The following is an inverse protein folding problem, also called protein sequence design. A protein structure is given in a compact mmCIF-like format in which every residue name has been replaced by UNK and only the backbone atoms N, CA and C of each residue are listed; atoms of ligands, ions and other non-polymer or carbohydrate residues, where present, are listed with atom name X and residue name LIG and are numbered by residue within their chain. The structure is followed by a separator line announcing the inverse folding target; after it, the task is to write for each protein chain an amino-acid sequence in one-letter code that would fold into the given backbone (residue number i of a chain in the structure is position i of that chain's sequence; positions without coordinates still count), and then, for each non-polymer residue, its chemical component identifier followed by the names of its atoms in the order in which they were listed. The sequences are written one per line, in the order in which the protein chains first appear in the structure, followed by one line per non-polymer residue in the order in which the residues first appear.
data_IF_287822457290
#
_entry.id   IF_287822457290
#
_cell.length_a   1.000
_cell.length_b   1.000
_cell.length_c   1.000
_cell.angle_alpha   90.00
_cell.angle_beta   90.00
_cell.angle_gamma   90.00
#
_symmetry.space_group_name_H-M   'P 1'
#
loop_
_entity.id
_entity.type
_entity.pdbx_description
1 polymer ?
#
# COMPACT_ATOMS: atom_id res chain seq x y z
N UNK A 1 -22.64 -82.95 -33.26
CA UNK A 1 -21.57 -81.92 -33.62
C UNK A 1 -22.23 -80.83 -32.96
N UNK A 2 -21.43 -79.82 -31.81
CA UNK A 2 -22.02 -78.49 -31.95
C UNK A 2 -20.77 -77.52 -31.67
N UNK A 3 -20.70 -76.88 -32.31
CA UNK A 3 -19.50 -75.85 -32.74
C UNK A 3 -20.01 -74.68 -31.14
N UNK A 4 -19.05 -74.38 -30.51
CA UNK A 4 -18.99 -73.18 -29.68
C UNK A 4 -18.64 -72.61 -29.88
N UNK A 5 -18.94 -71.54 -30.25
CA UNK A 5 -18.04 -69.82 -30.56
C UNK A 5 -17.90 -69.29 -29.20
N UNK A 6 -16.48 -68.85 -29.19
CA UNK A 6 -15.98 -68.07 -28.25
C UNK A 6 -15.63 -66.49 -28.70
N UNK A 7 -16.80 -65.87 -27.63
CA UNK A 7 -16.69 -64.41 -27.94
C UNK A 7 -15.14 -63.95 -26.95
N UNK A 8 -14.71 -63.01 -27.60
CA UNK A 8 -13.31 -62.80 -26.73
C UNK A 8 -13.72 -60.71 -26.39
N UNK A 9 -14.03 -60.61 -25.26
CA UNK A 9 -14.74 -59.43 -25.28
C UNK A 9 -12.90 -58.79 -24.87
N UNK A 10 -12.72 -57.58 -26.05
CA UNK A 10 -11.62 -56.33 -25.22
C UNK A 10 -12.05 -55.20 -24.55
N UNK A 11 -11.22 -55.02 -23.44
CA UNK A 11 -11.48 -54.27 -22.58
C UNK A 11 -11.03 -52.92 -23.06
N UNK A 12 -11.43 -52.41 -23.39
CA UNK A 12 -10.70 -50.45 -23.76
C UNK A 12 -10.33 -50.12 -22.79
N UNK A 13 -9.16 -49.74 -22.57
CA UNK A 13 -8.64 -49.04 -21.09
C UNK A 13 -8.68 -47.52 -21.67
N UNK A 14 -9.18 -47.09 -21.32
CA UNK A 14 -9.49 -45.15 -21.32
C UNK A 14 -8.08 -44.44 -20.61
N UNK A 15 -6.93 -44.10 -21.14
CA UNK A 15 -6.07 -43.18 -20.57
C UNK A 15 -6.78 -42.20 -20.44
N UNK A 16 -6.50 -41.99 -19.37
CA UNK A 16 -6.93 -40.50 -18.51
C UNK A 16 -5.76 -39.56 -19.10
N UNK A 17 -5.79 -38.76 -19.75
CA UNK A 17 -4.96 -37.47 -20.34
C UNK A 17 -4.40 -36.67 -18.79
N UNK A 18 -3.35 -36.40 -19.03
CA UNK A 18 -3.31 -35.27 -17.73
C UNK A 18 -3.66 -34.25 -18.10
N UNK A 19 -3.63 -33.83 -16.15
CA UNK A 19 -4.67 -32.54 -16.50
C UNK A 19 -3.32 -31.33 -16.70
N UNK A 20 -3.01 -30.91 -17.94
CA UNK A 20 -2.74 -29.58 -17.95
C UNK A 20 -3.24 -28.40 -17.36
N UNK A 21 -1.89 -28.47 -16.26
CA UNK A 21 -2.23 -27.40 -15.45
C UNK A 21 -1.85 -26.42 -15.85
N UNK A 22 -3.03 -25.40 -16.06
CA UNK A 22 -3.06 -24.08 -16.66
C UNK A 22 -2.13 -23.55 -15.22
N UNK A 23 -1.08 -22.86 -16.16
CA UNK A 23 -0.28 -21.75 -15.89
C UNK A 23 -1.28 -20.74 -15.51
N UNK A 24 -1.89 -20.16 -14.62
CA UNK A 24 -2.56 -19.07 -14.31
C UNK A 24 -1.86 -17.51 -14.14
N UNK A 25 -2.15 -17.11 -15.33
CA UNK A 25 -1.52 -15.79 -15.86
C UNK A 25 -1.55 -14.81 -14.43
N UNK A 26 -0.54 -14.23 -14.09
CA UNK A 26 -0.50 -13.51 -12.81
C UNK A 26 -1.98 -12.74 -13.33
N UNK A 27 -2.28 -12.54 -12.30
CA UNK A 27 -3.83 -11.23 -11.81
C UNK A 27 -3.39 -9.87 -12.65
N UNK A 28 -3.82 -9.56 -13.15
CA UNK A 28 -3.50 -8.21 -13.90
C UNK A 28 -4.68 -7.20 -13.20
N UNK A 29 -4.39 -6.32 -12.29
CA UNK A 29 -5.04 -5.33 -11.82
C UNK A 29 -4.84 -4.08 -12.82
N UNK A 30 -6.77 -3.37 -13.14
CA UNK A 30 -6.46 -1.74 -13.75
C UNK A 30 -6.60 -0.76 -12.55
N UNK A 31 -7.01 -1.21 -11.53
CA UNK A 31 -7.27 -0.51 -10.42
C UNK A 31 -6.24 -0.70 -9.29
N UNK A 32 -5.49 0.32 -8.74
CA UNK A 32 -4.45 0.03 -7.53
C UNK A 32 -4.76 1.01 -6.54
N UNK A 33 -5.47 0.82 -5.23
CA UNK A 33 -5.65 2.00 -4.03
C UNK A 33 -4.27 1.48 -3.19
N UNK A 34 -3.51 2.65 -3.01
CA UNK A 34 -2.53 2.97 -2.00
C UNK A 34 -3.73 3.84 -0.75
N UNK A 35 -3.46 2.85 0.09
CA UNK A 35 -4.48 4.20 1.48
C UNK A 35 -2.91 4.03 2.82
N UNK A 36 -3.33 5.05 2.92
CA UNK A 36 -2.58 5.09 4.30
C UNK A 36 -3.60 5.64 5.37
N UNK A 37 -3.49 4.89 6.61
CA UNK A 37 -4.19 5.61 7.95
C UNK A 37 -3.31 6.14 8.72
N UNK A 38 -3.46 7.24 9.38
CA UNK A 38 -2.26 7.81 9.44
C UNK A 38 -2.58 7.85 11.22
N UNK A 39 -1.54 7.12 11.51
CA UNK A 39 -1.12 7.19 12.74
C UNK A 39 -1.79 5.63 13.63
N UNK A 40 -1.97 4.88 12.23
CA UNK A 40 -2.77 3.55 12.74
C UNK A 40 -2.07 2.89 13.39
N UNK A 41 -2.02 1.93 14.77
CA UNK A 41 -1.05 1.04 15.17
C UNK A 41 -1.53 -0.30 15.26
N UNK A 42 -0.27 -1.52 14.54
CA UNK A 42 -1.47 -2.70 14.39
C UNK A 42 -1.55 -3.45 15.45
N UNK A 43 -1.51 -3.26 16.79
CA UNK A 43 -2.76 -3.56 18.04
C UNK A 43 -3.72 -3.14 17.70
N UNK A 44 -4.51 -1.97 17.32
CA UNK A 44 -5.32 -1.43 16.90
C UNK A 44 -6.36 -2.47 15.78
N UNK A 45 -5.55 -3.14 14.94
CA UNK A 45 -6.04 -4.32 14.41
C UNK A 45 -5.76 -5.59 14.23
N UNK A 46 -6.05 -6.01 15.45
CA UNK A 46 -5.10 -7.39 15.67
C UNK A 46 -5.85 -8.23 17.04
N UNK A 47 -6.08 -9.21 16.78
CA UNK A 47 -6.67 -10.41 17.50
C UNK A 47 -8.19 -9.74 17.68
N UNK A 48 -8.65 -9.44 19.45
CA UNK A 48 -9.75 -8.80 19.73
C UNK A 48 -10.39 -7.63 18.98
N UNK A 49 -9.83 -6.75 18.49
CA UNK A 49 -10.06 -5.55 17.72
C UNK A 49 -10.51 -5.54 16.60
N UNK A 50 -9.53 -6.63 16.07
CA UNK A 50 -9.78 -6.63 14.18
C UNK A 50 -11.62 -7.71 14.11
N UNK A 51 -12.07 -8.22 15.13
CA UNK A 51 -12.98 -8.87 15.44
C UNK A 51 -14.51 -7.67 14.98
N UNK A 52 -13.77 -6.84 15.45
CA UNK A 52 -14.71 -5.59 15.72
C UNK A 52 -14.92 -4.58 14.04
N UNK A 53 -13.71 -4.69 13.90
CA UNK A 53 -13.42 -4.31 11.99
C UNK A 53 -13.85 -5.26 10.74
N UNK A 54 -14.77 -5.18 10.27
CA UNK A 54 -15.00 -6.22 9.21
C UNK A 54 -14.33 -6.13 7.84
N UNK A 55 -14.26 -4.46 7.72
CA UNK A 55 -13.55 -3.94 6.44
C UNK A 55 -11.84 -4.56 6.38
N UNK A 56 -11.49 -4.10 7.77
CA UNK A 56 -9.82 -4.41 8.09
C UNK A 56 -9.40 -5.95 7.99
N UNK A 57 -10.53 -6.56 8.58
CA UNK A 57 -10.93 -8.07 8.54
C UNK A 57 -10.91 -8.88 7.43
N UNK A 58 -11.29 -8.31 6.14
CA UNK A 58 -11.47 -8.71 5.05
C UNK A 58 -10.12 -8.15 4.28
N UNK A 59 -9.16 -7.20 4.63
CA UNK A 59 -7.64 -6.43 3.47
C UNK A 59 -7.32 -7.75 4.32
N UNK A 60 -6.92 -8.41 5.42
CA UNK A 60 -6.09 -9.30 5.66
C UNK A 60 -6.43 -10.86 6.03
N UNK A 61 -7.16 -11.13 4.94
CA UNK A 61 -7.50 -12.28 3.86
C UNK A 61 -6.63 -12.49 3.17
N UNK A 62 -5.81 -11.08 2.62
CA UNK A 62 -4.69 -11.17 1.68
C UNK A 62 -3.06 -11.31 2.39
N UNK A 63 -2.09 -10.90 1.44
CA UNK A 63 -0.59 -10.84 2.28
C UNK A 63 -1.00 -9.97 2.95
N UNK A 64 -0.30 -9.81 4.35
CA UNK A 64 -0.09 -9.30 5.11
C UNK A 64 1.03 -9.21 6.24
N UNK A 65 1.28 -8.35 7.03
CA UNK A 65 2.66 -8.20 8.14
C UNK A 65 1.50 -6.78 9.14
N UNK A 66 1.55 -7.33 10.10
CA UNK A 66 1.83 -6.26 11.27
C UNK A 66 2.67 -5.75 11.65
N UNK A 67 3.92 -5.68 11.53
CA UNK A 67 5.46 -5.88 11.82
C UNK A 67 6.36 -5.02 10.52
N UNK A 68 6.10 -3.89 9.90
CA UNK A 68 6.19 -4.01 8.79
C UNK A 68 7.18 -2.16 9.78
N UNK A 69 7.89 -1.62 8.94
CA UNK A 69 8.48 -0.35 9.75
C UNK A 69 8.10 0.84 9.08
N UNK A 70 8.09 1.87 9.66
CA UNK A 70 8.16 3.15 8.71
C UNK A 70 9.65 3.88 8.70
N UNK A 71 9.81 4.94 8.77
CA UNK A 71 11.08 5.64 8.36
C UNK A 71 11.97 5.68 9.88
N UNK A 72 13.42 5.25 9.71
CA UNK A 72 13.87 5.00 10.87
C UNK A 72 14.26 6.43 11.46
N UNK A 73 14.42 7.13 10.96
CA UNK A 73 14.88 8.57 11.33
C UNK A 73 13.73 9.69 11.83
N UNK A 74 12.22 9.10 11.36
CA UNK A 74 11.42 10.71 11.58
C UNK A 74 10.07 9.15 11.43
N UNK A 75 9.34 9.63 12.53
CA UNK A 75 8.22 8.99 12.71
C UNK A 75 7.45 10.12 12.55
N UNK A 76 6.97 10.89 11.63
CA UNK A 76 6.15 12.21 11.75
C UNK A 76 5.36 11.91 9.59
N UNK A 77 3.93 12.65 9.79
CA UNK A 77 3.42 11.97 8.59
C UNK A 77 3.75 12.65 7.43
N UNK A 78 4.05 13.83 7.26
CA UNK A 78 4.74 14.12 5.70
C UNK A 78 5.69 13.21 5.53
N UNK A 79 6.94 13.35 5.82
CA UNK A 79 8.06 12.81 5.42
C UNK A 79 8.00 11.23 5.55
N UNK A 80 6.76 10.16 5.96
CA UNK A 80 6.75 9.31 5.93
C UNK A 80 5.79 8.61 4.51
N UNK A 81 4.93 10.17 4.49
CA UNK A 81 3.97 9.90 3.25
C UNK A 81 4.98 9.96 1.99
N UNK A 82 5.88 10.77 1.80
CA UNK A 82 6.74 10.89 0.31
C UNK A 82 7.71 10.05 0.46
N UNK A 83 7.95 8.91 1.73
CA UNK A 83 8.65 8.18 1.81
C UNK A 83 7.72 7.25 0.72
N UNK A 84 6.07 7.06 1.14
CA UNK A 84 5.57 5.20 0.91
C UNK A 84 5.56 5.95 -0.54
N UNK A 85 5.23 7.17 -1.17
CA UNK A 85 5.30 7.63 -2.64
C UNK A 85 6.78 7.68 -3.77
N UNK A 86 7.59 7.66 -3.30
CA UNK A 86 9.06 7.58 -3.69
C UNK A 86 9.62 6.05 -3.38
N UNK A 87 9.05 5.59 -3.03
CA UNK A 87 9.73 4.09 -2.80
C UNK A 87 11.41 4.50 -1.65
N UNK A 88 11.26 5.53 -1.01
CA UNK A 88 12.82 6.31 -0.70
C UNK A 88 13.09 6.43 1.01
N UNK A 89 13.80 6.01 1.92
CA UNK A 89 14.19 6.59 3.35
C UNK A 89 14.00 8.24 3.36
N UNK A 90 14.37 8.72 4.64
CA UNK A 90 14.11 10.51 4.45
C UNK A 90 15.26 10.85 4.17
N UNK A 91 16.46 10.63 4.74
CA UNK A 91 18.24 9.88 4.77
C UNK A 91 18.34 9.50 4.20
N UNK A 92 20.13 9.77 4.25
CA UNK A 92 21.00 8.76 3.18
C UNK A 92 21.08 9.74 1.75
N UNK A 93 22.26 9.17 1.48
CA UNK A 93 22.23 9.77 -0.36
C UNK A 93 20.92 9.85 -1.27
N UNK A 94 20.45 8.16 -1.04
CA UNK A 94 19.11 7.84 -1.90
C UNK A 94 18.05 8.45 -1.28
N UNK A 95 18.36 9.11 -0.16
CA UNK A 95 17.11 9.72 0.86
C UNK A 95 16.12 10.59 0.02
N UNK A 96 15.06 11.08 -0.02
CA UNK A 96 14.37 12.33 -0.63
C UNK A 96 14.66 13.64 0.10
N UNK A 97 15.53 13.53 1.46
CA UNK A 97 15.56 14.71 2.07
C UNK A 97 13.93 15.40 2.76
N UNK A 98 13.29 15.10 2.26
CA UNK A 98 11.80 15.98 2.93
C UNK A 98 11.54 15.56 4.65
N UNK A 99 11.85 16.46 5.42
CA UNK A 99 11.43 16.67 6.87
C UNK A 99 10.68 17.37 7.17
N UNK A 100 9.81 18.56 6.54
CA UNK A 100 8.94 18.99 7.00
C UNK A 100 7.52 18.46 7.22
N UNK A 101 6.34 19.02 8.34
CA UNK A 101 5.54 18.60 8.18
C UNK A 101 4.67 19.40 8.59
N UNK A 102 4.51 20.52 7.87
CA UNK A 102 3.55 21.80 8.23
C UNK A 102 2.48 21.77 7.36
N UNK A 103 1.48 22.45 7.90
CA UNK A 103 0.21 22.62 7.19
C UNK A 103 0.57 24.51 7.26
N UNK A 104 -0.18 25.13 6.23
CA UNK A 104 -0.29 24.46 4.79
C UNK A 104 1.06 24.17 4.14
N UNK A 105 1.48 23.18 3.32
CA UNK A 105 3.17 23.09 2.79
C UNK A 105 3.62 23.86 2.51
N UNK A 106 4.92 24.13 3.20
CA UNK A 106 5.96 24.45 2.89
C UNK A 106 6.54 25.67 1.98
N UNK A 107 5.78 26.70 1.85
CA UNK A 107 6.36 27.88 1.30
C UNK A 107 7.12 28.77 1.93
N UNK A 108 7.84 28.26 3.11
CA UNK A 108 8.93 28.58 3.49
C UNK A 108 9.88 28.37 3.02
N UNK A 109 10.19 26.59 2.32
CA UNK A 109 11.62 25.90 2.09
C UNK A 109 11.22 25.39 1.18
N UNK A 110 11.13 25.38 -0.13
CA UNK A 110 11.29 25.68 -1.83
C UNK A 110 10.06 25.07 -2.06
N UNK A 111 9.06 24.57 -1.52
CA UNK A 111 7.54 24.40 -2.09
C UNK A 111 7.92 22.78 -2.39
N UNK A 112 8.86 22.19 -3.27
CA UNK A 112 8.74 20.97 -3.35
C UNK A 112 9.95 19.87 -3.23
N UNK A 113 9.64 18.39 -3.20
CA UNK A 113 10.58 17.65 -2.48
C UNK A 113 11.52 17.67 -3.48
N UNK A 114 11.76 17.77 -4.93
CA UNK A 114 12.99 17.98 -5.48
C UNK A 114 13.85 19.25 -5.04
N UNK A 115 13.29 20.44 -5.12
CA UNK A 115 14.09 21.86 -4.44
C UNK A 115 14.69 21.20 -3.30
N UNK A 116 13.90 20.72 -2.22
CA UNK A 116 14.41 20.08 -1.10
C UNK A 116 15.55 19.26 -1.20
N UNK A 117 16.01 18.72 -1.76
CA UNK A 117 16.75 17.07 -2.66
C UNK A 117 18.31 18.01 -3.25
N UNK A 118 17.64 19.14 -4.01
CA UNK A 118 18.36 19.39 -4.77
C UNK A 118 18.95 18.74 -6.17
N UNK A 119 18.23 17.60 -6.41
CA UNK A 119 17.62 16.83 -7.68
C UNK A 119 15.68 16.07 -7.96
N UNK A 120 15.85 15.55 -9.03
CA UNK A 120 14.63 15.48 -9.35
C UNK A 120 14.31 13.93 -8.70
N UNK A 121 13.35 14.05 -7.87
CA UNK A 121 13.01 12.46 -7.31
C UNK A 121 11.52 11.56 -7.75
N UNK A 122 12.28 10.84 -8.01
CA UNK A 122 10.73 10.29 -9.13
C UNK A 122 9.82 9.67 -7.89
N UNK A 123 8.60 9.64 -8.15
CA UNK A 123 7.82 8.66 -7.33
C UNK A 123 7.13 7.80 -8.12
N UNK A 124 5.67 7.18 -7.62
CA UNK A 124 4.83 6.19 -8.65
C UNK A 124 3.94 6.73 -9.41
N UNK A 125 3.84 8.00 -8.85
CA UNK A 125 2.51 8.40 -10.03
C UNK A 125 3.22 9.05 -11.30
N UNK A 126 5.03 9.07 -11.47
CA UNK A 126 5.68 9.41 -12.78
C UNK A 126 5.31 8.46 -13.60
N UNK A 127 5.95 7.27 -13.01
CA UNK A 127 5.86 5.78 -13.66
C UNK A 127 4.42 5.19 -13.95
N UNK A 128 3.58 5.54 -13.05
CA UNK A 128 1.91 5.23 -13.16
C UNK A 128 1.36 6.06 -14.20
N UNK A 129 1.91 7.59 -14.33
CA UNK A 129 1.17 8.17 -15.33
C UNK A 129 1.59 8.64 -17.03
N UNK A 130 3.08 7.92 -16.94
CA UNK A 130 3.83 7.96 -18.14
C UNK A 130 3.32 6.40 -19.04
N UNK A 131 2.99 5.57 -18.16
CA UNK A 131 2.36 4.13 -18.98
C UNK A 131 0.74 4.60 -18.97
N UNK A 132 0.55 5.38 -18.62
CA UNK A 132 -1.14 6.15 -19.43
C UNK A 132 -2.27 5.67 -18.53
N UNK A 133 -1.58 4.78 -16.95
CA UNK A 133 -2.39 4.92 -15.54
C UNK A 133 -3.08 6.36 -14.92
N UNK A 134 -4.22 6.98 -15.00
CA UNK A 134 -4.84 7.64 -14.32
C UNK A 134 -4.69 7.85 -12.82
N UNK A 135 -3.88 8.73 -12.27
CA UNK A 135 -3.29 9.44 -11.55
C UNK A 135 -3.89 10.01 -10.00
N UNK A 136 -3.88 9.80 -9.15
CA UNK A 136 -4.87 10.87 -8.18
C UNK A 136 -4.05 10.60 -6.13
N UNK A 137 -4.66 11.73 -5.85
CA UNK A 137 -4.29 12.01 -4.40
C UNK A 137 -5.95 12.35 -3.96
N UNK A 138 -6.00 11.67 -2.49
CA UNK A 138 -7.52 11.67 -2.01
C UNK A 138 -7.47 11.89 -0.77
N UNK A 139 -6.84 13.17 0.03
CA UNK A 139 -6.30 13.26 1.45
C UNK A 139 -7.60 14.24 2.21
N UNK A 140 -7.36 13.65 3.51
CA UNK A 140 -8.07 14.45 4.79
C UNK A 140 -6.93 15.80 5.63
N UNK A 141 -5.86 15.27 4.86
CA UNK A 141 -4.90 16.98 5.52
C UNK A 141 -4.51 17.36 4.46
N UNK A 142 -4.31 18.66 4.34
CA UNK A 142 -4.14 19.76 3.40
C UNK A 142 -2.70 19.82 3.21
N UNK A 143 -1.82 19.42 3.96
CA UNK A 143 -0.39 19.59 3.92
C UNK A 143 -0.40 18.53 3.00
N UNK A 144 -0.79 17.87 2.34
CA UNK A 144 -0.45 16.40 0.83
C UNK A 144 -0.80 17.48 -0.09
N UNK A 145 -1.02 18.84 -0.15
CA UNK A 145 -0.92 20.28 -1.41
C UNK A 145 0.56 19.66 -1.97
N UNK A 146 1.73 19.22 -0.97
CA UNK A 146 3.21 19.07 -0.97
C UNK A 146 3.51 18.56 -2.22
N UNK A 147 2.59 17.03 -2.49
CA UNK A 147 2.70 15.98 -3.76
C UNK A 147 2.22 16.79 -5.04
N UNK A 148 0.94 17.62 -4.43
CA UNK A 148 0.31 17.98 -5.85
C UNK A 148 1.67 19.93 -6.47
N UNK A 149 2.00 20.23 -5.33
CA UNK A 149 3.03 20.43 -6.11
C UNK A 149 4.15 20.44 -6.59
N UNK A 150 4.54 19.12 -6.02
CA UNK A 150 6.14 18.37 -6.49
C UNK A 150 5.68 17.37 -7.92
N UNK A 151 4.59 17.11 -8.00
CA UNK A 151 4.41 15.95 -8.79
C UNK A 151 2.95 16.53 -10.07
N UNK A 152 2.71 17.29 -9.93
CA UNK A 152 1.45 17.68 -10.51
C UNK A 152 1.99 19.36 -11.73
N UNK A 153 0.90 19.82 -12.74
CA UNK A 153 1.37 20.87 -13.43
C UNK A 153 1.29 22.25 -12.32
N UNK A 154 1.08 22.25 -11.44
CA UNK A 154 0.61 23.79 -10.37
C UNK A 154 2.41 24.07 -10.45
N UNK A 155 3.07 22.97 -10.00
CA UNK A 155 4.43 23.05 -9.58
C UNK A 155 5.22 22.13 -9.89
N UNK A 156 5.18 21.20 -10.35
CA UNK A 156 6.05 19.86 -10.59
C UNK A 156 7.10 20.65 -11.41
N UNK A 157 8.10 19.66 -11.36
CA UNK A 157 9.36 20.19 -12.22
C UNK A 157 9.46 18.96 -13.45
N UNK A 158 9.72 19.44 -14.42
CA UNK A 158 10.12 18.09 -15.61
C UNK A 158 10.88 17.04 -15.16
N UNK A 159 10.06 16.01 -14.91
CA UNK A 159 11.14 14.40 -14.77
C UNK A 159 12.09 13.71 -15.58
N UNK A 160 12.01 12.96 -14.88
CA UNK A 160 13.86 12.15 -16.04
C UNK A 160 13.26 10.55 -16.37
N UNK A 161 11.57 10.30 -15.91
CA UNK A 161 10.56 8.99 -16.22
C UNK A 161 10.43 9.11 -17.58
N UNK A 162 10.94 8.90 -18.59
CA UNK A 162 10.17 7.93 -20.14
C UNK A 162 8.91 7.75 -20.06
N UNK A 163 8.03 7.84 -20.91
CA UNK A 163 8.75 8.61 -22.13
C UNK A 163 8.55 10.14 -22.44
N UNK A 164 7.44 10.77 -21.58
CA UNK A 164 7.32 12.05 -21.91
C UNK A 164 7.98 12.98 -21.16
N UNK A 165 9.00 12.64 -19.92
CA UNK A 165 9.38 13.75 -19.13
C UNK A 165 8.62 15.03 -19.01
N UNK A 166 7.41 14.82 -18.63
CA UNK A 166 6.85 16.04 -18.50
C UNK A 166 6.58 16.49 -17.08
N UNK A 167 5.75 16.93 -16.23
CA UNK A 167 5.66 17.54 -15.32
C UNK A 167 4.37 17.55 -14.79
N UNK A 168 2.80 16.67 -15.29
CA UNK A 168 1.96 16.72 -14.86
C UNK A 168 2.06 15.22 -14.58
N UNK A 169 2.31 15.01 -13.19
CA UNK A 169 1.96 13.28 -12.69
C UNK A 169 1.02 13.14 -11.64
N UNK A 170 0.02 13.87 -11.19
CA UNK A 170 -1.19 13.79 -10.87
C UNK A 170 -2.13 14.53 -11.54
N UNK A 171 -3.38 13.60 -11.82
CA UNK A 171 -4.14 14.11 -12.61
C UNK A 171 -5.33 14.86 -11.51
N UNK A 172 -5.33 14.37 -10.75
CA UNK A 172 -6.87 14.74 -9.41
C UNK A 172 -6.02 14.80 -8.04
N UNK A 173 -6.29 15.54 -7.51
CA UNK A 173 -5.96 15.81 -5.85
C UNK A 173 -8.01 16.04 -5.62
N UNK A 174 -7.95 15.73 -4.49
CA UNK A 174 -9.77 14.97 -3.64
C UNK A 174 -9.18 14.90 -2.36
N UNK A 175 -10.01 16.44 -1.70
CA UNK A 175 -9.93 17.09 -0.39
C UNK A 175 -11.39 16.74 0.06
N UNK A 176 -11.39 16.22 1.21
CA UNK A 176 -12.39 15.72 2.34
C UNK A 176 -12.01 16.08 3.79
N UNK A 177 -12.31 16.58 4.19
CA UNK A 177 -12.34 16.35 5.85
C UNK A 177 -13.25 15.43 6.90
N UNK A 178 -13.92 14.14 6.02
CA UNK A 178 -14.98 13.61 6.72
C UNK A 178 -14.89 12.10 5.82
N UNK A 179 -14.38 11.41 7.06
CA UNK A 179 -13.88 9.85 6.50
C UNK A 179 -14.96 9.44 5.24
N UNK A 180 -16.42 9.66 5.23
CA UNK A 180 -17.28 8.60 4.18
C UNK A 180 -17.44 9.57 3.38
N UNK A 181 -17.59 10.63 3.39
CA UNK A 181 -17.49 11.65 1.76
C UNK A 181 -16.08 11.40 1.28
N UNK A 182 -14.48 10.90 1.54
CA UNK A 182 -13.50 10.98 1.70
C UNK A 182 -13.86 9.41 0.53
N UNK A 183 -14.37 8.35 1.44
CA UNK A 183 -14.59 7.42 0.65
C UNK A 183 -15.64 7.40 -0.32
N UNK A 184 -16.61 8.14 -0.29
CA UNK A 184 -17.08 8.29 -1.64
C UNK A 184 -16.81 9.11 -3.05
N UNK A 185 -15.72 9.99 -2.54
CA UNK A 185 -15.66 10.87 -3.86
C UNK A 185 -14.42 9.82 -4.23
N UNK A 186 -13.73 8.90 -3.66
CA UNK A 186 -12.78 7.55 -4.22
C UNK A 186 -13.55 6.66 -5.13
N UNK A 187 -14.63 6.50 -4.45
CA UNK A 187 -15.41 5.27 -4.91
C UNK A 187 -16.21 6.25 -6.83
N UNK A 188 -16.28 7.57 -6.07
CA UNK A 188 -16.83 7.99 -7.87
C UNK A 188 -15.97 8.36 -8.85
N UNK A 189 -14.74 8.31 -8.26
CA UNK A 189 -13.50 8.17 -9.06
C UNK A 189 -13.57 7.12 -9.92
N UNK A 190 -13.31 6.10 -8.89
CA UNK A 190 -13.36 4.77 -9.67
C UNK A 190 -14.37 4.50 -10.73
N UNK A 191 -15.72 4.59 -10.39
CA UNK A 191 -16.71 4.44 -11.56
C UNK A 191 -16.60 5.08 -12.89
N UNK A 192 -16.32 6.71 -12.53
CA UNK A 192 -15.84 7.50 -13.49
C UNK A 192 -14.56 6.98 -14.95
N UNK A 193 -13.74 6.60 -14.05
CA UNK A 193 -12.45 6.30 -14.65
C UNK A 193 -12.72 5.07 -16.02
N UNK A 194 -12.52 5.42 -17.17
CA UNK A 194 -12.28 4.91 -18.37
C UNK A 194 -11.04 4.50 -18.21
N UNK A 195 -10.00 4.48 -17.80
CA UNK A 195 -8.62 4.39 -17.45
C UNK A 195 -8.47 3.26 -16.80
N UNK A 196 -6.88 2.73 -16.61
CA UNK A 196 -6.54 2.17 -15.47
C UNK A 196 -5.93 3.61 -14.26
N UNK A 197 -6.13 2.65 -13.05
CA UNK A 197 -6.03 3.82 -12.14
C UNK A 197 -4.69 3.84 -11.00
N UNK A 198 -3.78 4.43 -10.32
CA UNK A 198 -3.22 4.68 -8.96
C UNK A 198 -3.49 5.60 -8.32
N UNK A 199 -4.48 5.31 -7.12
CA UNK A 199 -4.87 6.54 -6.53
C UNK A 199 -4.22 6.24 -4.70
N UNK A 200 -3.61 7.47 -4.50
CA UNK A 200 -3.44 7.57 -2.87
C UNK A 200 -4.07 8.15 -2.37
N UNK A 201 -4.89 7.42 -1.15
CA UNK A 201 -6.09 7.71 -0.25
C UNK A 201 -5.50 7.96 1.51
N UNK A 202 -5.52 8.75 1.76
CA UNK A 202 -5.44 9.15 3.19
C UNK A 202 -6.06 9.33 4.11
N UNK A 203 -6.82 8.54 5.23
CA UNK A 203 -7.72 8.70 5.82
C UNK A 203 -6.66 9.14 7.36
N UNK A 204 -6.94 10.44 8.37
CA UNK A 204 -6.80 11.28 9.30
C UNK A 204 -7.09 10.88 10.90
N UNK A 205 -8.30 10.37 11.05
CA UNK A 205 -9.38 10.10 12.27
C UNK A 205 -8.48 9.50 13.53
N UNK A 206 -7.26 8.10 13.38
CA UNK A 206 -6.57 7.57 14.13
C UNK A 206 -5.57 8.57 14.92
N UNK A 207 -5.03 9.13 13.86
CA UNK A 207 -3.71 10.55 13.95
C UNK A 207 -4.13 11.84 14.90
N UNK A 208 -5.74 12.09 14.42
CA UNK A 208 -6.80 13.25 14.87
C UNK A 208 -6.67 12.67 16.40
N UNK A 209 -7.25 11.35 16.31
CA UNK A 209 -7.75 10.98 17.79
C UNK A 209 -7.00 10.80 18.98
N UNK A 210 -5.73 10.65 18.36
CA UNK A 210 -4.47 10.00 19.19
C UNK A 210 -3.71 11.54 19.72
N UNK A 211 -3.92 12.40 19.01
CA UNK A 211 -3.21 13.66 19.79
C UNK A 211 -4.40 14.55 20.42
N UNK A 212 -5.46 13.86 20.43
CA UNK A 212 -5.90 14.60 20.71
C UNK A 212 -6.47 13.75 21.77
N UNK A 213 -6.74 12.45 22.11
CA UNK A 213 -7.51 11.89 23.42
C UNK A 213 -6.33 10.59 23.72
N UNK A 214 -5.02 10.74 23.18
CA UNK A 214 -4.03 9.63 23.34
C UNK A 214 -4.30 8.26 22.61
N UNK A 215 -3.05 7.74 22.11
CA UNK A 215 -3.32 6.15 21.14
C UNK A 215 -3.28 5.25 21.95
N UNK A 216 -4.91 5.35 23.27
CA UNK A 216 -5.25 3.43 23.95
C UNK A 216 -5.75 3.23 22.83
N UNK A 217 -5.52 1.60 22.82
CA UNK A 217 -5.98 0.72 22.35
C UNK A 217 -6.80 -0.15 23.02
N UNK A 218 -8.41 0.03 23.33
CA UNK A 218 -9.32 -0.31 24.09
C UNK A 218 -10.85 -0.12 23.95
N UNK A 219 -11.27 -0.90 24.14
CA UNK A 219 -12.68 -0.89 23.31
C UNK A 219 -13.49 0.30 23.06
N UNK A 220 -13.16 0.70 24.07
CA UNK A 220 -14.48 2.13 24.43
C UNK A 220 -13.16 3.58 24.60
N UNK A 221 -12.45 3.23 23.31
CA UNK A 221 -11.38 4.32 24.06
C UNK A 221 -11.37 5.23 22.64
N UNK A 222 -11.66 6.78 22.50
CA UNK A 222 -11.45 7.61 21.40
C UNK A 222 -10.72 7.24 20.17
N UNK A 223 -9.08 6.98 20.26
CA UNK A 223 -8.36 6.45 19.38
C UNK A 223 -9.29 5.14 18.27
N UNK A 224 -9.76 3.90 19.38
CA UNK A 224 -10.10 2.96 18.77
C UNK A 224 -12.21 3.47 17.90
N UNK A 225 -12.59 4.11 18.50
CA UNK A 225 -13.42 4.67 17.30
C UNK A 225 -12.99 5.08 16.26
N UNK A 226 -12.11 6.34 16.53
CA UNK A 226 -11.54 6.78 15.15
C UNK A 226 -11.06 5.22 13.92
N UNK A 227 -10.66 4.64 14.80
CA UNK A 227 -10.05 3.26 13.76
C UNK A 227 -11.16 2.51 13.31
N UNK A 228 -12.49 2.41 14.12
CA UNK A 228 -13.52 1.80 13.34
C UNK A 228 -14.30 3.02 12.47
N UNK A 229 -14.14 4.28 12.63
CA UNK A 229 -14.51 5.81 11.48
C UNK A 229 -13.62 5.05 10.21
N UNK A 230 -12.33 4.85 10.44
CA UNK A 230 -11.76 4.32 8.69
C UNK A 230 -12.41 3.22 8.44
N UNK A 231 -12.74 1.46 9.36
CA UNK A 231 -12.96 0.86 9.23
C UNK A 231 -14.63 0.63 7.77
N UNK A 232 -15.44 1.59 8.62
CA UNK A 232 -16.85 2.20 7.85
C UNK A 232 -16.19 2.85 6.28
N UNK A 233 -15.49 3.56 5.95
CA UNK A 233 -15.04 4.45 5.30
C UNK A 233 -14.60 3.27 3.98
N UNK A 234 -13.84 2.44 4.43
CA UNK A 234 -12.90 1.12 3.54
C UNK A 234 -13.83 0.30 3.19
N UNK A 235 -14.93 -0.22 4.09
CA UNK A 235 -16.32 -0.88 3.65
C UNK A 235 -17.34 -0.32 2.96
N UNK A 236 -17.48 1.08 2.63
CA UNK A 236 -18.12 2.21 1.50
C UNK A 236 -17.18 1.46 0.12
N UNK A 237 -15.80 1.40 0.25
CA UNK A 237 -14.99 1.45 -0.54
C UNK A 237 -14.72 -0.15 -1.48
N UNK A 238 -15.00 -1.15 -0.27
CA UNK A 238 -15.06 -2.50 -0.62
C UNK A 238 -16.62 -3.17 -1.43
N UNK A 239 -17.62 -1.95 -1.10
CA UNK A 239 -18.58 -2.41 -1.20
C UNK A 239 -19.08 -2.16 -2.32
N UNK A 240 -18.66 -0.93 -3.24
CA UNK A 240 -18.19 -0.38 -4.28
C UNK A 240 -17.64 -1.17 -5.30
N UNK A 241 -16.65 -1.54 -4.67
CA UNK A 241 -15.83 -2.70 -5.92
C UNK A 241 -16.60 -3.94 -5.84
N UNK A 242 -17.19 -4.20 -4.88
CA UNK A 242 -17.96 -5.75 -4.95
C UNK A 242 -19.01 -5.55 -5.90
N UNK A 243 -19.97 -4.35 -5.92
CA UNK A 243 -20.96 -4.47 -6.21
C UNK A 243 -20.78 -3.89 -8.12
N UNK A 244 -19.78 -3.26 -8.38
CA UNK A 244 -19.56 -3.40 -9.70
C UNK A 244 -18.66 -4.27 -10.61
N UNK A 245 -19.13 -4.89 -11.59
CA UNK A 245 -18.40 -5.72 -12.16
C UNK A 245 -17.07 -5.41 -12.91
N UNK A 246 -17.13 -4.18 -13.41
CA UNK A 246 -15.66 -3.46 -14.01
C UNK A 246 -14.77 -3.10 -12.54
N UNK A 247 -14.80 -3.13 -11.73
CA UNK A 247 -14.02 -2.84 -10.36
C UNK A 247 -13.73 -4.42 -9.69
N UNK A 248 -14.75 -5.39 -9.77
CA UNK A 248 -14.64 -6.62 -9.18
C UNK A 248 -13.56 -7.08 -9.75
N UNK A 249 -12.78 -7.79 -9.08
CA UNK A 249 -11.70 -8.99 -9.38
C UNK A 249 -10.66 -8.03 -10.54
N UNK A 250 -10.93 -6.47 -10.53
CA UNK A 250 -9.59 -6.25 -10.84
C UNK A 250 -8.68 -4.43 -10.21
N UNK A 251 -9.41 -4.40 -9.06
CA UNK A 251 -9.12 -3.99 -7.97
C UNK A 251 -8.52 -4.35 -6.89
N UNK A 252 -6.89 -3.82 -6.47
CA UNK A 252 -6.13 -4.35 -5.56
C UNK A 252 -5.91 -2.86 -4.52
N UNK A 253 -5.94 -3.47 -3.54
CA UNK A 253 -5.67 -2.51 -1.86
C UNK A 253 -4.39 -2.44 -1.34
N UNK A 254 -3.65 -1.50 -1.21
CA UNK A 254 -2.22 -1.64 -0.77
C UNK A 254 -2.53 -0.76 0.39
N UNK A 255 -2.75 -1.38 1.85
CA UNK A 255 -2.78 -0.57 3.08
C UNK A 255 -1.71 -0.51 4.26
N UNK A 256 -1.36 1.03 4.40
CA UNK A 256 -0.66 1.15 5.52
C UNK A 256 -0.42 2.32 6.86
N UNK A 257 0.04 2.09 7.10
CA UNK A 257 0.48 3.44 8.47
C UNK A 257 1.66 4.32 7.93
N UNK A 258 1.82 5.72 8.05
CA UNK A 258 2.82 6.61 7.97
C UNK A 258 4.06 6.63 9.44
N UNK A 259 2.47 6.03 10.83
CA UNK A 259 3.58 5.75 11.82
C UNK A 259 1.88 5.45 12.70
N UNK A 260 2.53 4.89 14.25
CA UNK A 260 1.64 4.46 14.88
C UNK A 260 1.74 5.61 16.06
N UNK A 261 1.86 5.66 17.47
CA UNK A 261 1.99 6.71 18.22
C UNK A 261 1.70 6.46 19.73
N UNK A 262 1.82 7.48 20.62
CA UNK A 262 1.35 7.54 21.88
C UNK A 262 2.84 7.83 22.46
N UNK A 263 3.92 7.16 22.29
CA UNK A 263 5.40 8.63 22.79
C UNK A 263 5.89 9.53 21.96
N UNK A 264 6.84 10.48 22.82
CA UNK A 264 5.59 11.08 23.67
C UNK A 264 4.29 10.67 23.95
N UNK A 265 3.46 11.21 24.81
CA UNK A 265 2.22 10.66 25.20
C UNK A 265 1.60 12.06 24.24
N UNK A 266 0.26 11.76 23.84
CA UNK A 266 -0.12 12.37 22.56
C UNK A 266 1.07 13.16 21.52
N UNK A 267 1.86 11.78 21.12
CA UNK A 267 2.84 12.16 19.75
C UNK A 267 3.02 11.12 19.43
N UNK A 268 3.39 11.23 18.12
CA UNK A 268 4.54 9.64 18.07
C UNK A 268 6.03 10.16 17.32
N UNK A 269 6.88 11.18 17.76
CA UNK A 269 8.00 11.92 17.91
C UNK A 269 8.90 11.23 18.22
N UNK A 270 9.22 9.75 19.17
CA UNK A 270 10.16 8.91 19.33
C UNK A 270 10.48 8.22 18.38
N UNK A 271 11.39 8.21 17.53
CA UNK A 271 11.97 6.89 16.62
C UNK A 271 12.26 5.80 16.91
N UNK A 272 12.48 5.64 18.35
CA UNK A 272 13.16 4.24 18.88
C UNK A 272 12.13 3.49 19.79
N UNK A 273 10.83 3.96 19.97
CA UNK A 273 9.57 3.09 20.62
C UNK A 273 9.10 2.40 19.17
N UNK A 274 8.91 1.85 19.64
CA UNK A 274 8.09 0.64 18.72
C UNK A 274 6.57 1.00 18.60
N UNK A 275 5.71 1.72 19.54
CA UNK A 275 4.55 1.93 19.59
C UNK A 275 4.38 2.90 18.17
N UNK A 276 5.44 4.11 17.71
CA UNK A 276 5.73 4.88 16.71
C UNK A 276 5.91 4.75 15.26
N UNK A 277 7.04 3.36 15.41
CA UNK A 277 7.47 2.72 14.34
C UNK A 277 7.14 1.40 13.61
N UNK A 278 6.38 0.92 14.31
CA UNK A 278 6.14 -0.22 13.62
C UNK A 278 4.83 0.36 13.08
N UNK A 279 3.99 -0.87 11.84
CA UNK A 279 3.06 0.19 10.83
C UNK A 279 2.27 -1.19 10.21
N UNK A 280 1.30 -1.09 10.25
CA UNK A 280 0.84 -2.69 8.87
C UNK A 280 1.08 -2.77 7.94
N UNK A 281 1.18 -3.74 7.23
CA UNK A 281 1.08 -3.36 5.60
C UNK A 281 0.03 -4.67 5.40
N UNK A 282 -0.65 -4.55 4.68
CA UNK A 282 -1.85 -5.36 4.20
C UNK A 282 -2.07 -4.97 2.66
N UNK A 283 -2.13 -6.55 2.04
CA UNK A 283 -2.45 -6.07 0.43
C UNK A 283 -3.59 -7.03 -0.21
N UNK A 284 -4.87 -7.00 -0.26
CA UNK A 284 -5.76 -7.06 -0.77
C UNK A 284 -5.63 -7.40 -2.33
N UNK A 285 -6.40 -8.52 -2.61
CA UNK A 285 -5.73 -8.86 -3.86
C UNK A 285 -7.44 -9.54 -4.73
N UNK A 286 -8.22 -9.26 -4.60
CA UNK A 286 -9.68 -9.22 -4.86
C UNK A 286 -10.35 -10.40 -3.50
N UNK A 287 -11.67 -11.13 -4.09
CA UNK A 287 -12.15 -11.86 -3.33
C UNK A 287 -11.20 -13.09 -2.83
N UNK A 288 -10.41 -13.41 -3.64
CA UNK A 288 -9.98 -14.81 -3.76
C UNK A 288 -8.31 -15.14 -3.41
N UNK A 289 -8.11 -13.62 -2.22
CA UNK A 289 -7.13 -13.36 -2.00
C UNK A 289 -6.55 -13.87 -0.58
N UNK A 290 -5.61 -14.95 -0.47
CA UNK A 290 -5.35 -16.16 0.65
C UNK A 290 -4.35 -15.24 1.63
N UNK A 291 -4.55 -15.03 3.23
CA UNK A 291 -4.04 -14.87 4.03
C UNK A 291 -2.38 -15.68 3.95
N UNK A 292 -1.30 -14.84 3.69
CA UNK A 292 -0.38 -15.05 3.89
C UNK A 292 0.38 -13.93 4.46
N UNK A 293 1.19 -14.98 6.00
CA UNK A 293 2.36 -13.69 6.31
C UNK A 293 3.41 -13.10 5.21
N UNK A 294 3.54 -11.85 5.47
CA UNK A 294 4.45 -11.35 3.84
C UNK A 294 5.95 -11.84 4.63
N UNK A 295 6.40 -11.45 6.04
CA UNK A 295 7.37 -12.26 6.47
C UNK A 295 7.74 -13.57 6.28
N UNK A 296 7.12 -14.38 6.64
CA UNK A 296 7.43 -15.70 5.91
C UNK A 296 7.92 -16.03 4.42
N UNK A 297 6.83 -15.39 3.63
CA UNK A 297 7.36 -15.31 2.07
C UNK A 297 8.13 -14.42 1.95
N UNK A 298 9.30 -12.89 2.28
CA UNK A 298 9.98 -13.08 1.92
C UNK A 298 10.67 -12.88 2.99
N UNK A 299 11.85 -14.23 2.70
CA UNK A 299 12.67 -14.52 3.77
C UNK A 299 14.07 -13.61 3.26
N UNK A 300 14.25 -12.79 2.30
CA UNK A 300 15.30 -12.08 1.95
C UNK A 300 15.22 -10.40 2.58
N UNK A 301 14.35 -10.75 3.08
CA UNK A 301 14.53 -9.30 4.40
C UNK A 301 14.32 -9.46 5.28
N UNK A 302 15.11 -8.11 6.10
CA UNK A 302 15.15 -8.36 7.55
C UNK A 302 13.76 -8.23 8.09
N UNK A 303 14.11 -9.40 9.20
CA UNK A 303 13.06 -9.56 10.52
C UNK A 303 13.37 -8.91 12.02
N UNK A 304 13.62 -8.07 12.20
CA UNK A 304 14.55 -7.69 13.25
C UNK A 304 13.46 -7.70 14.13
N UNK A 305 13.86 -7.86 15.70
CA UNK A 305 12.66 -7.60 17.29
C UNK A 305 12.06 -6.67 16.85
N UNK A 306 10.50 -6.59 17.58
CA UNK A 306 9.58 -5.44 17.74
C UNK A 306 9.96 -4.48 18.27
N UNK A 307 10.69 -4.16 18.89
CA UNK A 307 11.51 -3.35 19.61
C UNK A 307 12.54 -2.82 18.81
N UNK A 308 13.24 -3.26 17.52
CA UNK A 308 13.99 -2.76 16.50
C UNK A 308 13.50 -1.83 15.83
N UNK A 309 14.53 -1.03 15.23
CA UNK A 309 14.16 -0.24 13.70
C UNK A 309 15.09 -0.29 13.51
N UNK A 310 15.37 -0.73 12.12
CA UNK A 310 16.55 -0.92 11.24
C UNK A 310 16.98 0.41 10.76
N UNK A 311 18.46 0.64 10.93
CA UNK A 311 18.94 1.99 10.24
C UNK A 311 18.78 1.99 8.80
N UNK A 312 18.96 3.05 8.47
CA UNK A 312 19.16 3.02 6.39
C UNK A 312 20.24 2.91 5.47
N UNK A 313 21.25 2.32 6.12
CA UNK A 313 22.68 1.94 5.94
C UNK A 313 22.74 0.32 6.45
N UNK A 314 21.57 -0.17 6.89
CA UNK A 314 21.56 -1.58 6.83
C UNK A 314 21.86 -2.15 5.57
N UNK A 315 22.62 -3.27 4.86
CA UNK A 315 22.22 -3.57 4.03
C UNK A 315 21.36 -4.78 3.36
N UNK A 316 20.79 -5.35 4.39
CA UNK A 316 19.19 -5.80 4.50
C UNK A 316 18.46 -5.05 5.18
N UNK A 317 17.14 -4.80 4.52
CA UNK A 317 16.19 -3.77 4.87
C UNK A 317 14.82 -4.77 5.45
N UNK A 318 14.04 -3.92 6.42
CA UNK A 318 12.87 -4.64 6.99
C UNK A 318 12.03 -4.38 5.77
N UNK A 319 10.79 -4.78 5.89
CA UNK A 319 9.69 -4.56 4.87
C UNK A 319 9.15 -3.35 5.94
N UNK A 320 8.77 -2.36 5.14
CA UNK A 320 8.70 -1.00 5.05
C UNK A 320 6.92 -0.33 4.67
N UNK A 321 6.78 0.48 5.13
CA UNK A 321 5.47 1.85 4.85
C UNK A 321 6.21 1.94 3.10
N UNK A 322 7.44 2.39 2.63
CA UNK A 322 7.62 2.87 1.50
C UNK A 322 7.68 1.63 0.99
N UNK A 323 7.40 0.58 1.14
CA UNK A 323 7.32 -0.57 -0.65
C UNK A 323 6.42 -0.05 -1.18
N UNK A 324 4.90 0.14 -0.17
CA UNK A 324 4.07 0.67 -0.93
C UNK A 324 4.23 1.13 -2.29
N UNK A 325 4.86 2.16 -2.52
CA UNK A 325 4.96 2.47 -4.03
C UNK A 325 4.98 1.48 -5.15
N UNK A 326 6.48 0.42 -5.31
CA UNK A 326 6.83 -0.86 -5.49
C UNK A 326 5.98 -1.33 -6.09
N UNK A 327 5.42 -1.99 -5.20
CA UNK A 327 3.88 -2.73 -4.66
C UNK A 327 3.05 -2.43 -5.17
N UNK A 328 2.67 -1.65 -5.33
CA UNK A 328 1.50 -0.70 -5.93
C UNK A 328 1.50 -1.07 -7.81
N UNK A 329 2.90 -0.49 -7.86
CA UNK A 329 3.46 -0.50 -9.42
C UNK A 329 3.28 -1.71 -10.02
N UNK A 330 4.20 -2.72 -9.12
CA UNK A 330 4.15 -4.09 -9.27
C UNK A 330 2.40 -4.78 -9.73
N UNK A 331 1.78 -4.54 -9.00
CA UNK A 331 -0.12 -4.49 -8.91
C UNK A 331 -0.62 -4.41 -10.47
N UNK A 332 -0.06 -3.18 -10.35
CA UNK A 332 -0.05 -2.57 -12.41
C UNK A 332 0.79 -3.44 -13.35
N UNK A 333 1.99 -3.92 -12.83
CA UNK A 333 2.49 -4.90 -13.83
C UNK A 333 3.22 -3.38 -14.44
N UNK A 334 3.94 -2.79 -13.83
CA UNK A 334 4.81 -1.68 -14.18
C UNK A 334 6.42 -1.32 -13.37
N UNK A 335 7.10 -1.17 -13.96
CA UNK A 335 8.44 -0.56 -13.42
C UNK A 335 8.66 -0.09 -12.07
N UNK A 336 9.97 -0.73 -11.31
CA UNK A 336 9.85 0.13 -9.89
C UNK A 336 10.00 1.60 -10.14
N UNK A 337 9.73 2.82 -9.10
CA UNK A 337 10.35 3.90 -9.16
C UNK A 337 12.10 4.30 -9.32
N UNK A 338 12.22 4.94 -9.91
CA UNK A 338 13.95 5.21 -10.58
C UNK A 338 14.37 5.53 -9.44
N UNK A 339 15.15 5.02 -8.53
CA UNK A 339 16.06 5.59 -7.55
C UNK A 339 15.60 5.31 -6.45
N UNK A 340 14.27 4.48 -6.11
CA UNK A 340 14.02 3.95 -4.95
C UNK A 340 14.95 3.08 -4.04
N UNK A 341 14.64 2.75 -3.16
CA UNK A 341 15.22 1.41 -2.31
C UNK A 341 14.64 0.88 -1.37
N UNK A 342 13.11 1.01 -1.43
CA UNK A 342 12.38 0.03 -1.14
C UNK A 342 11.47 -0.83 -2.12
N UNK A 343 11.71 -1.92 -2.18
CA UNK A 343 10.94 -2.90 -2.78
C UNK A 343 11.60 -2.82 -4.31
N UNK A 344 12.70 -1.59 -4.51
CA UNK A 344 13.08 -2.05 -6.14
C UNK A 344 14.08 -2.81 -6.48
N UNK A 345 15.20 -2.95 -5.19
CA UNK A 345 16.30 -4.07 -5.18
C UNK A 345 15.54 -5.44 -5.36
N UNK A 346 14.59 -5.59 -4.29
CA UNK A 346 13.80 -6.77 -4.14
C UNK A 346 12.89 -6.52 -3.60
N UNK A 347 11.58 -6.75 -4.83
CA UNK A 347 10.82 -6.74 -5.11
C UNK A 347 9.31 -7.91 -3.99
N UNK A 348 8.56 -7.09 -3.23
CA UNK A 348 7.87 -8.40 -2.06
C UNK A 348 7.17 -9.23 -2.77
N UNK A 349 7.24 -10.71 -2.61
CA UNK A 349 6.58 -11.60 -2.88
C UNK A 349 5.44 -11.37 -2.28
N UNK A 350 3.99 -11.32 -3.23
CA UNK A 350 2.93 -11.47 -2.18
C UNK A 350 2.10 -12.53 -2.67
N UNK A 351 2.50 -13.61 -3.27
CA UNK A 351 2.41 -15.27 -2.85
C UNK A 351 3.39 -16.24 -2.63
N UNK A 352 3.15 -17.38 -2.19
CA UNK A 352 4.20 -18.16 -1.74
C UNK A 352 4.96 -18.64 -3.19
N UNK A 353 5.93 -18.92 -3.08
CA UNK A 353 6.29 -19.23 -4.72
C UNK A 353 5.86 -21.07 -4.54
N UNK A 354 5.97 -21.15 -5.90
CA UNK A 354 5.26 -22.33 -6.56
C UNK A 354 6.02 -23.40 -5.61
N UNK A 355 5.36 -24.37 -5.04
CA UNK A 355 5.86 -25.93 -4.90
C UNK A 355 7.29 -26.14 -5.77
N UNK A 356 8.49 -26.47 -5.52
CA UNK A 356 8.91 -27.27 -6.78
C UNK A 356 8.19 -28.56 -6.49
N UNK A 357 7.89 -29.29 -8.11
CA UNK A 357 7.66 -30.53 -8.39
C UNK A 357 8.33 -31.27 -7.67
N UNK A 358 7.45 -32.29 -6.90
CA UNK A 358 8.67 -33.46 -6.29
C UNK A 358 9.24 -34.25 -7.48
N UNK A 359 10.69 -34.67 -7.17
CA UNK A 359 11.87 -34.99 -8.56
C UNK A 359 11.12 -36.42 -8.14
#
# INVERSE_FOLDING_TARGET
MFMTTLVAAMALAAQSAPATHATQQPQQFEHVLVISVDGLRPDAIDGEFLAKLPAFARLERGPHTLDARNDPDITVTLPNHISMVTGRLVKGERGHGWTINDEPPGAKQGGTVHAVKGAYVSSMFDVAHDEGVSTCVAAMKTKFWTLIQSYSWTGGAADTVAPDYGNAKIDAFLYEDNTEALAGAVVDRLHRSKKRTLDFVHFAPPDVAGHSFDWIVAPDSKYFEAVKEVDRGLGLILSAIDSDPHLRDKTAIVLTADHGGGVPRKTHTDNTCPLNFRVPLLVWLGSDSASVDLLAINPERAHPARDQNVGPDEAVQPIRNADVANVALQLLHLGPVPGSICGAPVPLHLAPPASKPAG
#
